data_IF_931966332116
#
_entry.id   IF_931966332116
#
_cell.length_a   1.000
_cell.length_b   1.000
_cell.length_c   1.000
_cell.angle_alpha   90.00
_cell.angle_beta   90.00
_cell.angle_gamma   90.00
#
_symmetry.space_group_name_H-M   'P 1'
#
loop_
_entity.id
_entity.type
_entity.pdbx_description
1 polymer ?
#
# COMPACT_ATOMS: atom_id res chain seq x y z
N UNK A 1 -9.42 7.13 -2.70
CA UNK A 1 -9.51 6.42 -1.02
C UNK A 1 -8.81 5.59 -1.35
N UNK A 2 -7.42 5.19 -1.59
CA UNK A 2 -6.67 4.41 -1.15
C UNK A 2 -6.21 4.29 0.79
N UNK A 3 -6.83 3.23 1.46
CA UNK A 3 -6.19 3.05 2.61
C UNK A 3 -4.94 1.94 2.22
N UNK A 4 -3.69 2.38 2.47
CA UNK A 4 -2.47 1.03 2.62
C UNK A 4 -2.03 0.89 3.81
N UNK A 5 -2.34 -0.18 4.20
CA UNK A 5 -1.93 -1.00 5.79
C UNK A 5 -0.41 -1.84 4.99
N UNK A 6 0.55 -1.52 5.75
CA UNK A 6 2.42 -2.26 6.00
C UNK A 6 1.59 -2.83 7.21
N UNK A 7 1.50 -4.18 7.20
CA UNK A 7 2.01 -4.94 8.19
C UNK A 7 3.42 -5.49 8.19
N UNK A 8 4.25 -5.30 9.11
CA UNK A 8 5.72 -5.45 8.69
C UNK A 8 6.12 -6.34 9.89
N UNK A 9 6.54 -7.75 9.85
CA UNK A 9 7.09 -7.98 11.40
C UNK A 9 8.18 -7.16 12.07
N UNK A 10 7.99 -7.21 13.50
CA UNK A 10 8.13 -6.33 14.17
C UNK A 10 9.72 -6.77 14.12
N UNK A 11 10.21 -7.50 14.19
CA UNK A 11 11.86 -8.15 14.46
C UNK A 11 12.66 -7.31 13.26
N UNK A 12 11.59 -6.86 11.68
CA UNK A 12 12.27 -6.69 10.39
C UNK A 12 12.37 -4.84 10.33
N UNK A 13 10.96 -4.43 10.84
CA UNK A 13 10.67 -3.11 11.24
C UNK A 13 12.27 -1.93 10.72
N UNK A 14 11.84 -1.43 9.45
CA UNK A 14 12.73 -0.58 8.97
C UNK A 14 12.27 1.04 9.96
N UNK A 15 13.47 1.45 10.30
CA UNK A 15 13.98 2.42 10.94
C UNK A 15 12.83 3.66 10.29
N UNK A 16 12.60 4.76 11.16
CA UNK A 16 12.05 5.66 10.33
C UNK A 16 12.39 6.37 9.08
N UNK A 17 13.19 6.54 9.19
CA UNK A 17 13.75 6.89 8.12
C UNK A 17 13.63 6.07 6.30
N UNK A 18 13.67 4.78 6.40
CA UNK A 18 13.39 4.14 5.44
C UNK A 18 11.26 4.37 5.25
N UNK A 19 11.35 4.36 6.94
CA UNK A 19 9.72 4.17 6.63
C UNK A 19 8.98 5.44 6.03
N UNK A 20 9.95 6.42 6.12
CA UNK A 20 9.20 8.07 5.69
C UNK A 20 9.44 7.88 4.19
N UNK A 21 10.95 7.41 3.54
CA UNK A 21 11.01 7.13 1.99
C UNK A 21 10.07 6.34 1.23
N UNK A 22 9.58 5.09 2.14
CA UNK A 22 8.17 3.82 1.27
C UNK A 22 6.80 4.78 1.74
N UNK A 23 6.71 5.58 2.25
CA UNK A 23 5.53 6.76 2.94
C UNK A 23 5.27 7.26 1.95
N UNK A 24 6.54 8.15 1.17
CA UNK A 24 6.46 9.55 0.10
C UNK A 24 6.15 8.79 -1.31
N UNK A 25 7.22 7.72 -1.48
CA UNK A 25 7.08 6.84 -2.67
C UNK A 25 5.29 6.18 -2.72
N UNK A 26 4.87 5.56 -1.83
CA UNK A 26 3.65 4.50 -1.49
C UNK A 26 2.79 6.11 -1.79
N UNK A 27 2.83 7.20 -1.53
CA UNK A 27 2.10 8.59 -1.69
C UNK A 27 2.17 8.73 -2.89
N UNK A 28 3.17 9.45 -3.94
CA UNK A 28 3.32 9.30 -5.19
C UNK A 28 2.52 7.80 -6.15
N UNK A 29 2.30 6.51 -6.28
CA UNK A 29 2.01 5.89 -6.56
C UNK A 29 0.64 5.84 -6.52
N UNK A 30 -0.08 6.24 -5.19
CA UNK A 30 -1.65 6.67 -5.25
C UNK A 30 -1.86 7.62 -6.18
N UNK A 31 -1.41 8.74 -5.90
CA UNK A 31 -1.86 9.70 -6.53
C UNK A 31 -1.71 9.97 -8.33
N UNK A 32 -0.25 9.47 -8.81
CA UNK A 32 0.14 9.50 -10.11
C UNK A 32 -0.60 8.10 -10.80
N UNK A 33 -0.68 7.13 -10.31
CA UNK A 33 -0.58 5.62 -11.07
C UNK A 33 -2.09 5.02 -10.57
N UNK A 34 -2.84 5.52 -9.31
CA UNK A 34 -4.22 5.42 -8.49
C UNK A 34 -4.94 6.66 -9.23
N UNK A 35 -4.61 7.11 -9.70
CA UNK A 35 -5.17 8.84 -9.41
C UNK A 35 -6.04 9.29 -8.47
N UNK A 36 -5.60 9.21 -6.82
CA UNK A 36 -6.08 9.42 -5.78
C UNK A 36 -6.23 10.98 -5.37
N UNK A 37 -6.82 12.01 -5.03
CA UNK A 37 -6.61 12.95 -4.34
C UNK A 37 -5.42 12.60 -3.05
N UNK A 38 -4.73 13.52 -3.05
CA UNK A 38 -3.73 13.53 -1.80
C UNK A 38 -4.50 12.77 -0.62
N UNK A 39 -5.38 14.24 0.06
CA UNK A 39 -6.37 14.27 0.82
C UNK A 39 -6.60 12.70 1.12
N UNK A 40 -7.01 12.12 0.01
CA UNK A 40 -7.66 10.77 1.00
C UNK A 40 -6.59 9.65 0.64
N UNK A 41 -5.85 9.81 0.71
CA UNK A 41 -4.75 8.72 0.45
C UNK A 41 -4.55 8.65 2.04
N UNK A 42 -4.36 7.37 2.40
CA UNK A 42 -4.25 6.85 3.93
C UNK A 42 -2.90 5.80 4.32
N UNK A 43 -2.04 5.89 4.92
CA UNK A 43 -1.12 5.06 4.86
C UNK A 43 -0.52 4.82 6.41
N UNK A 44 -0.36 3.73 6.83
CA UNK A 44 -0.30 2.93 8.25
C UNK A 44 1.02 2.01 8.02
N UNK A 45 1.58 2.00 9.02
CA UNK A 45 2.71 1.23 9.42
C UNK A 45 2.47 -0.01 10.69
N UNK A 46 2.10 -0.83 10.84
CA UNK A 46 2.05 -2.04 11.70
C UNK A 46 3.19 -3.03 12.12
N UNK A 47 3.67 -2.91 13.30
CA UNK A 47 4.38 -3.81 13.56
C UNK A 47 3.84 -5.36 13.95
N UNK A 48 4.00 -6.62 13.35
CA UNK A 48 2.78 -7.59 13.21
C UNK A 48 4.24 -8.54 13.81
N UNK A 49 3.68 -9.90 14.65
CA UNK A 49 4.26 -10.91 15.00
C UNK A 49 3.62 -12.40 14.20
N UNK A 50 4.54 -12.35 12.95
CA UNK A 50 4.14 -13.41 11.61
C UNK A 50 4.19 -15.09 12.10
N UNK A 51 3.58 -15.09 11.74
CA UNK A 51 3.06 -16.90 11.83
C UNK A 51 3.81 -17.31 10.87
N UNK A 52 3.62 -17.65 9.01
CA UNK A 52 4.35 -17.77 7.84
C UNK A 52 4.25 -16.71 7.11
N UNK A 53 4.58 -16.30 5.87
CA UNK A 53 5.14 -16.09 4.85
C UNK A 53 5.90 -14.89 4.62
N UNK A 54 5.59 -14.36 3.88
CA UNK A 54 6.89 -13.09 3.74
C UNK A 54 6.45 -11.82 5.21
N UNK A 55 8.07 -11.44 5.20
CA UNK A 55 7.73 -10.41 6.40
C UNK A 55 7.08 -9.04 5.87
N UNK A 56 6.66 -8.85 5.29
CA UNK A 56 5.90 -7.41 4.73
C UNK A 56 4.49 -8.10 4.25
N UNK A 57 3.48 -8.03 4.63
CA UNK A 57 1.95 -8.04 4.46
C UNK A 57 1.05 -6.61 4.27
N UNK A 58 0.86 -6.21 2.83
CA UNK A 58 0.68 -4.83 2.46
C UNK A 58 -0.62 -4.88 1.43
N UNK A 59 -2.09 -4.24 2.36
CA UNK A 59 -2.77 -4.54 2.31
C UNK A 59 -3.43 -2.87 1.76
N UNK A 60 -4.32 -3.11 0.75
CA UNK A 60 -4.50 -1.72 -0.09
C UNK A 60 -6.45 -2.04 -0.27
N UNK A 61 -7.15 -1.17 0.40
CA UNK A 61 -8.52 -0.89 -0.19
C UNK A 61 -8.35 0.13 -0.68
N UNK A 62 -9.35 0.04 -1.58
CA UNK A 62 -9.69 1.07 -2.69
C UNK A 62 -11.28 1.33 -3.55
N UNK A 63 -11.24 2.74 -3.71
CA UNK A 63 -12.85 2.82 -4.19
C UNK A 63 -12.45 2.37 -6.12
N UNK A 64 -13.58 1.42 -6.33
CA UNK A 64 -13.40 0.68 -7.77
C UNK A 64 -13.60 2.47 -9.01
N UNK A 65 -12.73 2.64 -9.93
CA UNK A 65 -12.91 3.51 -10.94
C UNK A 65 -12.99 3.10 -12.12
N UNK A 66 -13.00 3.49 -13.52
CA UNK A 66 -12.84 3.03 -14.58
C UNK A 66 -11.92 3.52 -14.93
N UNK A 67 -10.97 3.87 -14.40
CA UNK A 67 -9.26 4.40 -15.00
C UNK A 67 -8.60 3.26 -14.29
N UNK A 68 -9.07 3.08 -12.86
CA UNK A 68 -8.08 1.87 -12.08
C UNK A 68 -8.38 0.02 -12.48
N UNK A 69 -8.20 -0.01 -14.22
CA UNK A 69 -8.30 -1.36 -14.65
C UNK A 69 -7.01 -2.45 -14.57
N UNK A 70 -7.54 -3.74 -14.59
CA UNK A 70 -6.29 -4.73 -14.16
C UNK A 70 -4.91 -4.27 -14.47
N UNK A 71 -4.58 -3.73 -15.65
CA UNK A 71 -3.29 -3.46 -15.67
C UNK A 71 -2.30 -2.03 -14.88
N UNK A 72 -3.48 -1.41 -14.43
CA UNK A 72 -3.28 0.00 -13.89
C UNK A 72 -2.88 -0.54 -12.34
N UNK A 73 -3.70 -1.72 -11.68
CA UNK A 73 -3.03 -2.14 -10.84
C UNK A 73 -2.12 -2.56 -10.97
N UNK A 74 -2.00 -3.88 -11.54
CA UNK A 74 -0.56 -4.79 -11.65
C UNK A 74 0.39 -3.61 -11.52
N UNK A 75 0.77 -2.63 -12.51
CA UNK A 75 1.78 -1.31 -12.27
C UNK A 75 1.73 -0.94 -10.92
N UNK A 76 0.72 -0.55 -10.29
CA UNK A 76 1.03 0.03 -9.01
C UNK A 76 1.77 -1.25 -8.12
N UNK A 77 1.01 -2.34 -8.18
CA UNK A 77 1.92 -3.44 -7.17
C UNK A 77 3.02 -4.20 -7.51
N UNK A 78 3.52 -3.45 -8.69
CA UNK A 78 5.15 -3.81 -8.95
C UNK A 78 5.61 -2.51 -8.45
N UNK A 79 5.32 -1.73 -8.67
CA UNK A 79 6.18 -0.05 -8.49
C UNK A 79 6.33 -0.15 -6.81
N UNK A 80 5.10 -0.42 -5.82
CA UNK A 80 5.09 -0.68 -4.42
C UNK A 80 6.15 -2.25 -3.78
N UNK A 81 6.34 -3.00 -4.26
CA UNK A 81 7.15 -4.26 -4.58
C UNK A 81 8.44 -3.75 -4.60
N UNK A 82 8.63 -3.28 -5.83
CA UNK A 82 10.07 -2.41 -5.93
C UNK A 82 10.62 -1.45 -5.26
N UNK A 83 9.74 -0.84 -4.38
CA UNK A 83 9.70 0.24 -3.74
C UNK A 83 10.21 -0.21 -2.25
N UNK A 84 9.56 -1.39 -1.81
CA UNK A 84 9.83 -2.08 -0.18
C UNK A 84 10.84 -2.60 -0.39
N UNK A 85 11.67 -3.60 -1.85
CA UNK A 85 12.84 -4.05 -2.05
C UNK A 85 13.79 -3.12 -2.16
N UNK A 86 13.91 -2.16 -3.12
CA UNK A 86 14.70 -1.10 -2.91
C UNK A 86 15.06 -0.69 -1.68
N UNK A 87 14.34 0.08 -0.63
CA UNK A 87 14.65 0.26 0.38
C UNK A 87 14.70 0.20 1.48
N UNK A 88 14.05 -1.39 1.89
CA UNK A 88 14.27 -1.89 3.28
C UNK A 88 14.81 -3.52 2.85
N UNK A 89 15.17 -4.17 1.57
CA UNK A 89 15.59 -5.13 1.50
C UNK A 89 14.61 -6.43 1.80
N UNK A 90 13.24 -5.97 1.84
CA UNK A 90 12.46 -6.85 2.44
C UNK A 90 11.28 -7.78 1.04
N UNK A 91 10.32 -8.73 0.69
CA UNK A 91 9.74 -8.98 0.03
C UNK A 91 8.35 -8.91 0.59
N UNK A 92 7.52 -8.10 -0.25
CA UNK A 92 6.11 -8.29 0.72
C UNK A 92 5.06 -8.97 -0.65
N UNK A 93 4.27 -9.39 0.75
CA UNK A 93 2.80 -10.14 -0.42
C UNK A 93 1.75 -9.17 -0.07
N UNK A 94 1.40 -8.18 -1.80
CA UNK A 94 0.51 -7.42 -1.53
C UNK A 94 -0.97 -7.87 -1.80
N UNK A 95 -1.94 -7.58 -1.46
CA UNK A 95 -3.37 -7.34 -1.73
C UNK A 95 -3.88 -6.66 -2.07
N UNK A 96 -4.91 -6.17 -3.25
CA UNK A 96 -5.39 -5.18 -3.55
C UNK A 96 -6.77 -5.37 -3.41
N UNK A 97 -7.79 -4.84 -2.87
CA UNK A 97 -8.77 -5.00 -2.20
C UNK A 97 -10.12 -3.30 -2.99
N UNK A 98 -10.78 -3.63 -4.53
CA UNK A 98 -11.42 -2.74 -4.54
C UNK A 98 -13.22 -3.24 -4.55
N UNK A 99 -13.65 -1.99 -3.64
CA UNK A 99 -15.29 -1.43 -3.21
C UNK A 99 -15.80 -0.77 -4.45
N UNK A 100 -17.32 -1.12 -4.77
CA UNK A 100 -18.30 -0.16 -5.68
C UNK A 100 -17.95 0.80 -4.29
N UNK A 101 -18.09 2.32 -4.77
CA UNK A 101 -19.01 3.35 -4.26
C UNK A 101 -19.76 3.32 -3.18
N UNK A 102 -21.23 2.35 -3.61
CA UNK A 102 -22.00 1.99 -3.03
C UNK A 102 -21.41 0.95 -1.66
N UNK A 103 -20.65 0.38 -1.80
CA UNK A 103 -20.36 -0.30 -0.47
C UNK A 103 -19.30 0.54 0.29
N UNK A 104 -19.12 1.57 0.04
CA UNK A 104 -18.04 2.40 1.11
C UNK A 104 -18.68 3.28 1.94
N UNK A 105 -18.93 3.13 3.42
CA UNK A 105 -19.43 4.09 4.08
C UNK A 105 -18.00 4.62 5.28
N UNK A 106 -18.15 5.75 4.76
CA UNK A 106 -16.73 6.41 5.00
C UNK A 106 -16.86 8.07 5.39
N UNK A 107 -16.32 8.53 7.06
CA UNK A 107 -16.24 9.50 7.14
C UNK A 107 -14.96 10.32 7.55
N UNK A 108 -14.83 11.40 7.24
CA UNK A 108 -13.47 12.11 7.22
C UNK A 108 -12.37 11.48 6.03
#
# INVERSE_FOLDING_TARGET
>A
MPNVTFYIDKEKMPNSEILSFIMEECTEFCTDILKAALKNVHIIFVPVTHGRGHPVFVEIQYRLETFRTTPVMEHFMEAMENSITRRAGLTARIRCFGYAASSIFARN
#
